data_IF_073294985911
#
_entry.id   IF_073294985911
#
_cell.length_a   1.000
_cell.length_b   1.000
_cell.length_c   1.000
_cell.angle_alpha   90.00
_cell.angle_beta   90.00
_cell.angle_gamma   90.00
#
_symmetry.space_group_name_H-M   'P 1'
#
loop_
_entity.id
_entity.type
_entity.pdbx_description
1 polymer ?
#
# COMPACT_ATOMS: atom_id res chain seq x y z
N UNK A 1 -42.82 24.92 49.15
CA UNK A 1 -43.09 24.66 47.48
C UNK A 1 -43.62 23.73 47.17
N UNK A 2 -44.64 23.62 46.63
CA UNK A 2 -45.33 22.85 46.07
C UNK A 2 -44.61 21.20 44.76
N UNK A 3 -44.17 20.07 45.08
CA UNK A 3 -43.56 19.40 44.25
C UNK A 3 -45.07 18.58 44.14
N UNK A 4 -46.40 18.72 42.97
CA UNK A 4 -46.73 18.12 42.35
C UNK A 4 -46.24 17.82 41.10
N UNK A 5 -45.85 16.27 41.14
CA UNK A 5 -45.26 15.39 40.19
C UNK A 5 -46.67 15.21 39.69
N UNK A 6 -46.97 15.18 38.49
CA UNK A 6 -48.26 14.69 37.49
C UNK A 6 -47.96 13.58 37.04
N UNK A 7 -48.90 12.97 37.70
CA UNK A 7 -48.89 11.54 37.20
C UNK A 7 -49.40 11.37 35.73
N UNK A 8 -48.44 10.31 35.03
CA UNK A 8 -48.87 10.64 33.65
C UNK A 8 -50.75 10.36 33.34
N UNK A 9 -51.14 10.55 32.69
CA UNK A 9 -52.86 10.36 32.01
C UNK A 9 -52.94 8.49 32.17
N UNK A 10 -53.78 7.88 33.19
CA UNK A 10 -53.90 6.78 33.32
C UNK A 10 -54.80 6.45 32.51
N UNK A 11 -54.63 5.28 31.43
CA UNK A 11 -55.31 4.76 30.66
C UNK A 11 -56.70 4.43 31.56
N UNK A 12 -57.83 5.09 30.93
CA UNK A 12 -59.60 5.03 31.58
C UNK A 12 -59.89 3.28 31.43
N UNK A 13 -60.04 2.77 33.01
CA UNK A 13 -60.11 1.25 33.23
C UNK A 13 -61.02 0.90 31.80
N UNK A 14 -60.50 0.21 31.14
CA UNK A 14 -61.22 -0.91 30.38
C UNK A 14 -62.62 -1.54 30.72
N UNK A 15 -63.60 -1.54 29.86
CA UNK A 15 -64.48 -2.88 30.36
C UNK A 15 -63.93 -3.82 30.46
N UNK A 16 -64.32 -5.13 30.71
CA UNK A 16 -63.93 -5.94 30.93
C UNK A 16 -63.74 -6.72 28.75
N UNK A 17 -64.74 -6.06 28.55
CA UNK A 17 -65.22 -6.71 27.24
C UNK A 17 -64.12 -6.05 26.27
N UNK A 18 -63.93 -4.38 26.28
CA UNK A 18 -62.94 -4.04 25.56
C UNK A 18 -61.38 -4.47 25.74
N UNK A 19 -61.24 -4.82 27.44
CA UNK A 19 -59.77 -5.43 27.41
C UNK A 19 -59.55 -7.12 27.17
N UNK A 20 -60.87 -7.71 26.27
CA UNK A 20 -60.71 -8.60 25.99
C UNK A 20 -60.14 -8.86 24.50
N UNK A 21 -61.00 -7.80 23.61
CA UNK A 21 -61.33 -7.33 22.35
C UNK A 21 -59.55 -6.52 22.32
N UNK A 22 -59.17 -5.81 22.84
CA UNK A 22 -57.82 -5.26 23.06
C UNK A 22 -56.61 -6.59 23.29
N UNK A 23 -56.85 -7.09 24.14
CA UNK A 23 -56.27 -8.64 24.32
C UNK A 23 -55.69 -9.72 22.70
N UNK A 24 -57.12 -9.57 22.48
CA UNK A 24 -57.36 -10.46 20.82
C UNK A 24 -56.63 -10.23 19.83
N UNK A 25 -56.80 -8.56 19.45
CA UNK A 25 -56.58 -7.90 18.73
C UNK A 25 -54.79 -7.74 18.78
N UNK A 26 -54.05 -7.12 20.00
CA UNK A 26 -52.53 -7.68 20.58
C UNK A 26 -52.09 -8.77 19.96
N UNK A 27 -52.90 -9.75 20.83
CA UNK A 27 -52.43 -11.06 20.17
C UNK A 27 -51.81 -11.68 18.66
N UNK A 28 -53.01 -10.79 17.62
CA UNK A 28 -53.06 -11.43 16.55
C UNK A 28 -52.00 -9.99 15.72
N UNK A 29 -51.71 -9.13 16.24
CA UNK A 29 -50.38 -8.18 15.98
C UNK A 29 -49.32 -8.98 15.89
N UNK A 30 -48.86 -10.19 17.39
CA UNK A 30 -47.60 -9.75 17.70
C UNK A 30 -47.35 -11.40 17.29
N UNK A 31 -48.35 -12.53 17.16
CA UNK A 31 -48.06 -13.44 17.32
C UNK A 31 -48.69 -14.11 16.13
N UNK A 32 -47.96 -14.98 15.14
CA UNK A 32 -49.11 -15.62 13.90
C UNK A 32 -49.41 -16.99 15.07
N UNK A 33 -49.18 -17.46 15.60
CA UNK A 33 -50.23 -18.67 16.57
C UNK A 33 -49.96 -18.46 17.77
N UNK A 34 -50.70 -19.19 18.65
CA UNK A 34 -51.12 -18.89 19.86
C UNK A 34 -51.53 -20.59 20.47
N UNK A 35 -50.68 -21.08 21.33
CA UNK A 35 -51.22 -22.58 21.76
C UNK A 35 -51.20 -22.23 23.40
N UNK A 36 -52.26 -23.06 23.89
CA UNK A 36 -52.64 -23.08 25.62
C UNK A 36 -52.92 -24.61 26.20
N UNK A 37 -51.43 -25.27 26.76
CA UNK A 37 -51.60 -25.88 27.42
C UNK A 37 -52.41 -26.46 28.84
N UNK A 38 -53.03 -27.23 28.65
CA UNK A 38 -53.22 -27.84 30.14
C UNK A 38 -52.58 -29.28 30.52
N UNK A 39 -51.56 -28.75 30.91
CA UNK A 39 -50.99 -29.91 31.22
C UNK A 39 -51.32 -31.16 32.38
N UNK A 40 -52.59 -30.79 32.95
CA UNK A 40 -53.06 -31.90 33.47
C UNK A 40 -54.04 -32.93 32.78
N UNK A 41 -54.64 -32.55 31.89
CA UNK A 41 -55.57 -32.93 31.09
C UNK A 41 -54.82 -33.20 29.26
N UNK A 42 -53.42 -32.79 29.42
CA UNK A 42 -52.47 -33.61 28.13
C UNK A 42 -53.33 -32.41 27.18
N UNK A 43 -54.00 -31.38 26.90
CA UNK A 43 -55.35 -30.65 25.99
C UNK A 43 -54.19 -29.72 25.40
N UNK A 44 -54.31 -29.56 24.53
CA UNK A 44 -53.72 -28.16 24.10
C UNK A 44 -54.89 -27.51 22.68
N UNK A 45 -54.92 -26.21 23.00
CA UNK A 45 -55.84 -25.49 22.41
C UNK A 45 -55.37 -24.36 21.53
N UNK A 46 -55.78 -24.43 20.28
CA UNK A 46 -54.67 -23.67 19.27
C UNK A 46 -55.64 -22.54 18.67
N UNK A 47 -54.88 -21.23 18.41
CA UNK A 47 -55.80 -20.59 17.61
C UNK A 47 -55.52 -20.67 15.83
N UNK A 48 -57.14 -20.00 15.59
CA UNK A 48 -56.84 -20.27 14.14
C UNK A 48 -55.28 -19.63 13.55
N UNK A 49 -54.92 -18.57 13.55
CA UNK A 49 -53.91 -18.02 13.23
C UNK A 49 -52.70 -19.39 13.37
N UNK A 50 -52.63 -20.31 14.11
CA UNK A 50 -51.67 -21.06 14.89
C UNK A 50 -52.15 -22.38 13.10
N UNK A 51 -53.01 -22.85 12.90
CA UNK A 51 -53.46 -23.32 12.04
C UNK A 51 -53.19 -22.99 10.60
N UNK A 52 -53.62 -21.62 10.26
CA UNK A 52 -53.17 -20.84 9.04
C UNK A 52 -51.71 -20.67 8.88
N UNK A 53 -50.57 -20.37 9.16
CA UNK A 53 -49.81 -20.44 9.82
C UNK A 53 -48.46 -21.27 8.96
N UNK A 54 -49.04 -22.75 9.09
CA UNK A 54 -48.87 -23.75 8.84
C UNK A 54 -49.78 -24.21 7.63
N UNK A 55 -50.50 -23.38 7.60
CA UNK A 55 -51.26 -24.25 6.20
C UNK A 55 -52.41 -25.19 6.33
N UNK A 56 -52.80 -25.70 7.84
CA UNK A 56 -53.99 -26.31 8.18
C UNK A 56 -55.28 -25.79 8.57
N UNK A 57 -56.34 -26.64 8.03
CA UNK A 57 -57.35 -25.93 8.08
C UNK A 57 -57.74 -25.75 9.29
N UNK A 58 -58.53 -25.05 10.10
CA UNK A 58 -58.78 -24.81 11.19
C UNK A 58 -58.96 -25.87 12.43
N UNK A 59 -58.64 -26.32 13.43
CA UNK A 59 -59.15 -27.68 14.44
C UNK A 59 -58.98 -29.02 13.41
N UNK A 60 -58.37 -29.04 12.11
CA UNK A 60 -58.18 -30.33 11.61
C UNK A 60 -57.39 -30.99 12.48
N UNK A 61 -56.25 -30.67 13.37
CA UNK A 61 -55.59 -31.59 14.03
C UNK A 61 -56.44 -31.96 15.61
N UNK A 62 -55.85 -33.36 15.87
CA UNK A 62 -55.96 -33.45 17.53
C UNK A 62 -55.17 -32.11 18.38
N UNK A 63 -56.26 -32.48 19.31
CA UNK A 63 -56.10 -30.72 20.49
C UNK A 63 -55.29 -31.68 21.89
N UNK A 64 -53.76 -32.00 21.16
CA UNK A 64 -52.88 -32.38 22.31
C UNK A 64 -51.77 -32.01 21.67
N UNK A 65 -50.54 -32.40 22.85
CA UNK A 65 -49.02 -32.19 22.64
C UNK A 65 -48.32 -32.84 21.37
N UNK A 66 -49.05 -34.32 21.61
CA UNK A 66 -48.51 -35.31 20.27
C UNK A 66 -48.69 -34.59 19.13
N UNK A 67 -49.73 -33.71 18.68
CA UNK A 67 -49.70 -33.46 17.17
C UNK A 67 -48.60 -32.40 17.12
N UNK A 68 -48.10 -31.40 17.87
CA UNK A 68 -47.08 -30.11 18.02
C UNK A 68 -45.74 -31.42 17.80
N UNK A 69 -45.51 -32.36 18.72
CA UNK A 69 -44.14 -33.36 19.02
C UNK A 69 -44.25 -33.70 17.35
N UNK A 70 -45.44 -34.31 16.64
CA UNK A 70 -45.55 -34.70 15.37
C UNK A 70 -44.82 -34.08 14.09
N UNK A 71 -45.17 -32.70 14.31
CA UNK A 71 -45.13 -31.82 12.87
C UNK A 71 -43.43 -31.39 13.46
N UNK A 72 -42.69 -31.44 14.07
CA UNK A 72 -41.40 -31.13 14.42
C UNK A 72 -40.29 -31.67 13.20
N UNK A 73 -39.62 -31.28 12.76
CA UNK A 73 -38.98 -31.83 11.51
C UNK A 73 -37.76 -32.76 12.55
N UNK A 74 -37.48 -33.83 12.18
CA UNK A 74 -36.84 -35.09 12.82
C UNK A 74 -35.53 -35.02 13.28
N UNK A 75 -34.75 -33.88 12.66
CA UNK A 75 -33.22 -33.48 12.80
C UNK A 75 -33.24 -32.51 14.34
N UNK A 76 -34.66 -31.67 14.20
CA UNK A 76 -34.47 -30.81 15.57
C UNK A 76 -35.49 -31.46 16.34
N UNK A 77 -35.76 -32.29 16.49
CA UNK A 77 -37.16 -32.94 17.63
C UNK A 77 -35.84 -33.24 18.75
N UNK A 78 -34.82 -33.83 18.80
CA UNK A 78 -33.83 -34.25 19.83
C UNK A 78 -33.82 -32.66 20.74
N UNK A 79 -33.33 -31.57 20.12
CA UNK A 79 -32.92 -30.65 20.63
C UNK A 79 -34.38 -29.96 21.26
N UNK A 80 -35.05 -30.05 20.53
CA UNK A 80 -36.52 -29.31 20.69
C UNK A 80 -36.67 -29.97 22.03
N UNK A 81 -36.89 -31.04 21.94
CA UNK A 81 -37.51 -32.01 23.51
C UNK A 81 -36.42 -31.36 24.45
N UNK A 82 -35.43 -32.06 24.51
CA UNK A 82 -34.42 -31.06 25.57
C UNK A 82 -34.10 -30.32 26.16
N UNK A 83 -34.23 -28.85 25.38
CA UNK A 83 -34.97 -27.48 25.54
C UNK A 83 -36.00 -27.50 26.48
N UNK A 84 -37.15 -28.57 25.75
CA UNK A 84 -38.50 -28.41 26.42
C UNK A 84 -38.38 -29.04 27.96
N UNK A 85 -37.97 -30.32 27.98
CA UNK A 85 -37.90 -30.66 29.30
C UNK A 85 -37.12 -30.04 30.25
N UNK A 86 -35.44 -29.64 30.27
CA UNK A 86 -35.42 -28.65 30.82
C UNK A 86 -36.08 -27.31 31.46
N UNK A 87 -36.76 -26.78 30.80
CA UNK A 87 -37.85 -25.70 31.12
C UNK A 87 -38.90 -26.59 31.68
N UNK A 88 -39.39 -27.71 32.08
CA UNK A 88 -40.31 -28.48 32.64
C UNK A 88 -39.69 -28.45 33.79
N UNK A 89 -37.99 -29.44 34.27
CA UNK A 89 -37.39 -29.19 35.52
C UNK A 89 -37.44 -27.95 35.98
N UNK A 90 -37.21 -26.56 35.60
CA UNK A 90 -36.96 -25.52 36.10
C UNK A 90 -35.89 -25.04 35.89
N UNK A 91 -34.91 -26.05 34.91
CA UNK A 91 -33.19 -25.87 34.74
C UNK A 91 -33.15 -24.50 33.96
N UNK A 92 -34.12 -24.13 32.96
CA UNK A 92 -34.38 -22.78 32.13
C UNK A 92 -35.55 -22.16 32.70
N UNK A 93 -35.08 -20.56 32.55
CA UNK A 93 -35.87 -19.53 33.00
C UNK A 93 -37.18 -19.42 31.99
N UNK A 94 -36.58 -19.64 31.30
CA UNK A 94 -38.13 -19.64 29.86
C UNK A 94 -38.11 -20.63 28.60
N UNK A 95 -39.05 -20.60 28.29
CA UNK A 95 -38.99 -21.51 26.77
C UNK A 95 -38.79 -20.60 25.84
N UNK A 96 -37.76 -21.28 25.09
CA UNK A 96 -38.02 -19.94 23.53
C UNK A 96 -36.95 -21.03 22.74
N UNK A 97 -37.41 -21.90 21.96
CA UNK A 97 -36.96 -22.46 20.59
C UNK A 97 -36.92 -21.52 19.09
N UNK A 98 -36.23 -22.34 18.74
CA UNK A 98 -36.42 -21.84 17.18
C UNK A 98 -36.25 -23.36 15.80
N UNK A 99 -37.39 -23.56 15.48
CA UNK A 99 -36.85 -25.03 15.13
C UNK A 99 -38.46 -25.25 13.42
N UNK A 100 -37.90 -26.20 12.45
CA UNK A 100 -38.69 -26.25 11.85
C UNK A 100 -40.11 -27.59 12.05
N UNK A 101 -41.78 -26.82 11.57
CA UNK A 101 -42.58 -27.18 11.43
C UNK A 101 -43.23 -27.75 10.06
N UNK A 102 -43.72 -28.70 10.46
CA UNK A 102 -44.09 -29.36 8.90
C UNK A 102 -45.11 -28.98 8.54
N UNK A 103 -45.50 -28.14 7.74
CA UNK A 103 -46.53 -27.54 6.66
C UNK A 103 -47.55 -28.47 6.43
N UNK A 104 -48.87 -28.68 6.10
CA UNK A 104 -49.88 -29.12 5.13
C UNK A 104 -49.57 -29.81 4.09
N UNK A 105 -48.99 -28.94 3.30
CA UNK A 105 -48.16 -28.88 2.07
C UNK A 105 -46.86 -30.50 1.83
N UNK A 106 -46.52 -30.68 3.36
CA UNK A 106 -45.49 -31.29 3.74
C UNK A 106 -44.37 -30.84 3.88
N UNK A 107 -43.93 -29.83 3.21
CA UNK A 107 -43.13 -28.77 3.27
C UNK A 107 -42.66 -28.24 5.01
N UNK A 108 -41.32 -27.55 5.07
CA UNK A 108 -40.95 -27.01 6.39
C UNK A 108 -41.06 -25.69 6.45
N UNK A 109 -41.49 -25.21 7.32
CA UNK A 109 -41.99 -23.67 8.19
C UNK A 109 -40.72 -23.45 9.22
N UNK A 110 -39.81 -22.77 9.44
CA UNK A 110 -39.17 -22.45 10.31
C UNK A 110 -39.98 -21.61 11.41
N UNK A 111 -40.67 -21.54 12.63
CA UNK A 111 -40.86 -20.83 13.33
C UNK A 111 -40.08 -20.58 14.77
N UNK A 112 -40.19 -19.78 15.30
CA UNK A 112 -40.09 -19.24 16.75
C UNK A 112 -40.89 -19.39 17.65
N UNK A 113 -40.51 -20.28 18.89
CA UNK A 113 -41.87 -20.99 19.90
C UNK A 113 -41.60 -20.35 20.93
N UNK A 114 -42.27 -19.58 21.63
CA UNK A 114 -42.02 -19.48 23.11
C UNK A 114 -43.34 -19.48 23.96
N UNK A 115 -42.40 -20.24 25.28
CA UNK A 115 -43.61 -19.94 26.00
C UNK A 115 -43.88 -20.18 27.78
N UNK A 116 -44.53 -19.69 28.60
CA UNK A 116 -44.18 -20.08 29.93
C UNK A 116 -45.32 -20.72 30.48
N UNK A 117 -45.46 -20.79 31.69
CA UNK A 117 -46.35 -21.17 32.91
C UNK A 117 -46.69 -20.25 33.45
N UNK A 118 -48.17 -20.50 33.51
CA UNK A 118 -49.19 -19.23 33.88
C UNK A 118 -49.80 -19.59 35.05
N UNK A 119 -50.56 -21.09 35.36
CA UNK A 119 -50.94 -21.57 36.30
C UNK A 119 -50.06 -22.82 37.19
N UNK A 120 -49.89 -22.90 38.54
CA UNK A 120 -49.73 -23.93 39.27
C UNK A 120 -50.13 -24.30 40.50
N UNK A 121 -50.36 -25.67 40.59
CA UNK A 121 -50.92 -26.36 41.89
C UNK A 121 -50.92 -25.81 43.40
N UNK A 122 -51.43 -26.57 43.95
CA UNK A 122 -51.24 -25.88 45.45
C UNK A 122 -49.67 -26.59 45.86
N UNK A 123 -49.09 -27.62 45.31
CA UNK A 123 -47.63 -27.58 45.28
C UNK A 123 -46.59 -27.08 44.65
N UNK A 124 -47.02 -26.23 43.27
CA UNK A 124 -45.82 -25.78 43.09
C UNK A 124 -45.74 -25.94 41.59
N UNK A 125 -46.32 -27.05 41.34
CA UNK A 125 -46.34 -27.82 40.56
C UNK A 125 -47.16 -26.89 38.86
N UNK A 126 -46.61 -27.07 37.58
CA UNK A 126 -46.77 -26.34 36.80
C UNK A 126 -48.64 -27.08 36.10
N UNK A 127 -49.25 -26.09 36.15
CA UNK A 127 -50.84 -26.94 35.27
C UNK A 127 -51.18 -26.42 33.76
N UNK A 128 -50.77 -25.07 33.32
CA UNK A 128 -51.20 -24.75 32.70
C UNK A 128 -49.55 -23.63 31.43
N UNK A 129 -49.44 -23.96 30.58
CA UNK A 129 -48.66 -23.59 29.65
C UNK A 129 -49.15 -22.53 29.00
N UNK A 130 -49.40 -21.20 28.40
CA UNK A 130 -49.40 -20.65 26.92
C UNK A 130 -47.92 -19.84 26.13
N UNK A 131 -48.49 -19.87 25.09
CA UNK A 131 -47.05 -19.82 24.11
C UNK A 131 -47.50 -19.33 22.52
N UNK A 132 -46.33 -18.86 22.48
CA UNK A 132 -47.09 -18.27 20.55
C UNK A 132 -45.71 -18.70 19.75
N UNK A 133 -46.33 -19.18 18.50
CA UNK A 133 -45.60 -19.57 17.65
C UNK A 133 -44.97 -18.14 16.87
N UNK A 134 -44.09 -18.09 16.30
CA UNK A 134 -43.67 -16.52 15.24
C UNK A 134 -43.32 -17.25 13.71
N UNK A 135 -43.59 -17.07 12.57
CA UNK A 135 -43.35 -17.56 11.69
C UNK A 135 -41.62 -16.57 11.36
N UNK A 136 -40.63 -16.98 11.18
CA UNK A 136 -39.46 -16.86 11.06
C UNK A 136 -38.96 -17.33 9.66
N UNK A 137 -39.47 -18.09 9.10
CA UNK A 137 -38.83 -18.34 7.92
C UNK A 137 -38.01 -17.72 7.21
N UNK A 138 -38.80 -16.51 6.26
CA UNK A 138 -38.02 -15.87 5.62
C UNK A 138 -36.33 -15.31 5.98
N UNK A 139 -36.54 -14.77 7.09
CA UNK A 139 -35.79 -14.46 8.76
C UNK A 139 -34.28 -15.84 8.12
N UNK A 140 -34.47 -17.02 8.54
CA UNK A 140 -33.37 -18.07 8.18
C UNK A 140 -32.58 -18.09 6.77
N UNK A 141 -33.81 -18.11 6.21
CA UNK A 141 -33.15 -17.67 4.63
C UNK A 141 -32.19 -16.89 4.43
N UNK A 142 -32.53 -15.70 4.64
CA UNK A 142 -31.68 -14.44 4.50
C UNK A 142 -30.07 -14.46 5.57
N UNK A 143 -30.64 -15.13 6.98
CA UNK A 143 -29.05 -15.75 7.76
C UNK A 143 -28.76 -16.58 6.93
N UNK A 144 -28.93 -17.87 6.30
CA UNK A 144 -28.60 -18.91 5.63
C UNK A 144 -27.48 -18.10 4.47
N UNK A 145 -28.62 -17.12 3.47
CA UNK A 145 -27.83 -16.84 2.27
C UNK A 145 -26.39 -15.60 2.83
N UNK A 146 -26.95 -15.22 3.57
CA UNK A 146 -25.71 -13.95 4.58
C UNK A 146 -24.44 -14.85 4.57
N UNK A 147 -24.94 -16.04 5.23
CA UNK A 147 -23.70 -16.85 5.87
C UNK A 147 -22.98 -17.34 4.84
N UNK A 148 -23.56 -17.61 3.59
CA UNK A 148 -23.09 -18.77 2.86
C UNK A 148 -22.16 -17.32 2.25
N UNK A 149 -22.44 -16.11 1.88
CA UNK A 149 -22.03 -14.75 1.27
C UNK A 149 -20.48 -14.64 2.00
N UNK A 150 -20.50 -14.50 3.75
CA UNK A 150 -19.29 -14.40 3.81
C UNK A 150 -18.76 -15.34 4.21
N UNK A 151 -18.66 -16.81 4.15
CA UNK A 151 -17.88 -17.65 3.49
C UNK A 151 -17.25 -17.52 2.39
N UNK A 152 -18.03 -17.11 1.16
CA UNK A 152 -17.50 -16.62 -0.26
C UNK A 152 -16.53 -15.56 -0.22
N UNK A 153 -16.71 -14.50 0.25
CA UNK A 153 -15.96 -13.52 0.21
C UNK A 153 -14.13 -13.72 1.74
N UNK A 154 -15.08 -14.64 2.47
CA UNK A 154 -13.78 -14.73 2.87
C UNK A 154 -12.55 -15.55 2.38
N UNK A 155 -12.84 -16.69 1.75
CA UNK A 155 -12.30 -17.28 0.43
C UNK A 155 -11.71 -16.34 -0.35
N UNK A 156 -12.39 -15.27 -0.80
CA UNK A 156 -11.93 -14.41 -1.84
C UNK A 156 -10.90 -13.62 -1.35
N UNK A 157 -10.86 -12.82 -0.15
CA UNK A 157 -10.13 -12.03 0.48
C UNK A 157 -8.85 -12.88 0.57
N UNK A 158 -8.70 -14.31 1.12
CA UNK A 158 -7.66 -14.90 1.21
C UNK A 158 -6.93 -14.64 0.10
N UNK A 159 -7.38 -15.21 -1.20
CA UNK A 159 -6.76 -15.30 -2.68
C UNK A 159 -6.22 -13.84 -2.95
N UNK A 160 -7.21 -12.85 -3.04
CA UNK A 160 -6.76 -11.68 -3.08
C UNK A 160 -5.29 -10.88 -2.71
N UNK A 161 -5.03 -11.20 -1.13
CA UNK A 161 -4.08 -11.32 0.09
C UNK A 161 -2.72 -12.14 -0.97
N UNK A 162 -2.87 -13.17 -1.22
CA UNK A 162 -1.64 -14.26 -1.42
C UNK A 162 -1.09 -12.97 -3.25
N UNK A 163 -2.67 -12.81 -3.99
CA UNK A 163 -2.21 -12.41 -5.01
C UNK A 163 -1.64 -10.93 -5.06
N UNK A 164 -1.82 -10.30 -4.23
CA UNK A 164 -1.56 -9.12 -3.67
C UNK A 164 0.26 -9.34 -3.18
N UNK A 165 0.16 -9.79 -2.21
CA UNK A 165 1.90 -10.16 -2.18
C UNK A 165 2.64 -11.00 -2.70
N UNK A 166 2.33 -11.55 -4.32
CA UNK A 166 2.83 -12.50 -4.98
C UNK A 166 3.45 -11.19 -6.14
N UNK A 167 2.51 -9.97 -6.27
CA UNK A 167 2.57 -8.68 -6.97
C UNK A 167 3.28 -7.46 -6.77
N UNK A 168 3.61 -7.44 -5.49
CA UNK A 168 4.02 -6.67 -4.88
C UNK A 168 5.42 -7.09 -4.84
N UNK A 169 5.79 -8.75 -4.22
CA UNK A 169 7.22 -8.78 -4.66
C UNK A 169 7.38 -8.84 -6.40
N UNK A 170 7.14 -9.06 -7.35
CA UNK A 170 7.68 -9.03 -8.37
C UNK A 170 7.64 -7.80 -8.73
N UNK A 171 7.01 -6.66 -8.53
CA UNK A 171 6.88 -5.28 -9.14
C UNK A 171 8.18 -4.44 -8.24
N UNK A 172 8.79 -5.45 -7.09
CA UNK A 172 10.07 -4.79 -6.11
C UNK A 172 11.22 -5.25 -6.79
N UNK A 173 11.20 -6.50 -7.45
CA UNK A 173 12.35 -7.31 -8.11
C UNK A 173 12.45 -6.61 -9.54
N UNK A 174 11.56 -5.94 -10.07
CA UNK A 174 12.16 -5.41 -11.29
C UNK A 174 11.91 -3.54 -11.37
N UNK A 175 11.47 -3.27 -10.02
CA UNK A 175 11.91 -1.84 -9.92
C UNK A 175 13.50 -1.98 -9.43
N UNK A 176 14.03 -2.65 -8.85
CA UNK A 176 15.41 -2.69 -8.47
C UNK A 176 16.35 -3.00 -9.56
N UNK A 177 15.72 -4.13 -10.77
CA UNK A 177 16.58 -4.51 -11.93
C UNK A 177 16.51 -3.01 -12.60
N UNK A 178 15.48 -2.24 -12.65
CA UNK A 178 15.07 -1.41 -13.68
C UNK A 178 16.23 0.24 -12.98
N UNK A 179 16.26 0.04 -11.79
CA UNK A 179 17.43 1.12 -11.24
C UNK A 179 18.75 0.78 -11.29
N UNK A 180 18.95 -0.35 -11.37
CA UNK A 180 20.47 -0.91 -11.66
C UNK A 180 20.43 -0.65 -13.50
N UNK A 181 20.15 -1.13 -13.89
CA UNK A 181 20.09 -0.91 -15.40
C UNK A 181 20.14 0.93 -15.71
N UNK A 182 19.50 1.77 -15.04
CA UNK A 182 19.51 3.40 -15.31
C UNK A 182 20.68 3.52 -14.77
N UNK A 183 21.19 3.13 -13.65
CA UNK A 183 22.71 3.72 -12.79
C UNK A 183 23.84 3.55 -13.69
N UNK A 184 23.60 1.66 -14.52
CA UNK A 184 24.77 1.92 -15.65
C UNK A 184 24.78 2.37 -17.06
N UNK A 185 23.36 2.64 -17.27
CA UNK A 185 23.14 3.54 -18.50
C UNK A 185 23.58 4.46 -17.89
N UNK A 186 23.46 5.68 -16.94
CA UNK A 186 23.67 7.00 -17.01
C UNK A 186 25.14 7.23 -16.34
N UNK A 187 26.00 6.22 -16.29
CA UNK A 187 27.71 5.97 -15.62
C UNK A 187 28.07 5.66 -17.09
N UNK A 188 27.76 4.63 -17.93
CA UNK A 188 28.08 4.78 -19.28
C UNK A 188 27.92 6.05 -20.06
N UNK A 189 26.80 7.17 -19.93
CA UNK A 189 26.76 8.05 -20.70
C UNK A 189 27.52 9.40 -20.20
N UNK A 190 27.84 9.23 -19.11
CA UNK A 190 28.92 10.37 -18.06
C UNK A 190 30.09 10.57 -17.94
N UNK A 191 30.64 9.16 -18.09
CA UNK A 191 32.22 8.47 -17.99
C UNK A 191 32.98 8.31 -19.70
N UNK A 192 34.09 9.24 -19.89
CA UNK A 192 35.00 7.90 -20.89
C UNK A 192 35.57 6.55 -20.68
N UNK A 193 35.16 6.06 -21.56
CA UNK A 193 35.61 5.02 -21.14
C UNK A 193 37.08 4.14 -21.39
N UNK A 194 37.79 5.15 -21.57
CA UNK A 194 39.21 4.82 -21.62
C UNK A 194 39.85 5.35 -20.38
N UNK A 195 39.51 6.67 -20.03
CA UNK A 195 40.17 7.25 -18.92
C UNK A 195 39.29 7.30 -17.80
N UNK A 196 38.47 6.83 -17.64
CA UNK A 196 37.45 6.41 -16.53
C UNK A 196 37.16 8.02 -15.74
N UNK A 197 37.88 9.00 -16.10
CA UNK A 197 37.53 10.31 -16.44
C UNK A 197 35.82 10.69 -16.64
N UNK A 198 35.20 12.12 -15.93
CA UNK A 198 33.76 12.45 -16.91
C UNK A 198 34.64 12.89 -18.31
N UNK A 199 33.43 12.57 -19.01
CA UNK A 199 33.52 12.48 -20.66
C UNK A 199 32.71 14.24 -20.94
N UNK A 200 33.08 14.95 -22.01
CA UNK A 200 32.61 16.08 -22.31
C UNK A 200 31.13 16.58 -21.63
N UNK A 201 30.28 15.63 -22.21
CA UNK A 201 28.80 15.68 -21.76
C UNK A 201 28.33 15.99 -20.04
N UNK A 202 29.53 15.04 -19.80
CA UNK A 202 29.09 15.36 -17.65
C UNK A 202 29.66 16.76 -17.33
N UNK A 203 30.87 16.95 -18.20
CA UNK A 203 31.41 17.94 -17.52
C UNK A 203 31.05 19.55 -17.92
N UNK A 204 29.76 19.78 -19.30
CA UNK A 204 29.09 20.28 -19.58
C UNK A 204 28.25 20.65 -18.91
N UNK A 205 27.49 19.77 -17.97
CA UNK A 205 26.60 19.80 -17.08
C UNK A 205 27.15 20.25 -15.60
N UNK A 206 28.37 20.33 -15.06
CA UNK A 206 28.85 20.38 -14.24
C UNK A 206 29.53 22.24 -14.60
N UNK A 207 29.76 22.45 -15.67
CA UNK A 207 30.00 23.33 -16.08
C UNK A 207 28.57 24.53 -15.78
N UNK A 208 27.62 24.28 -16.11
CA UNK A 208 26.36 24.98 -16.13
C UNK A 208 26.16 24.84 -14.59
N UNK A 209 26.16 24.15 -14.03
CA UNK A 209 25.78 24.23 -12.86
C UNK A 209 26.56 25.00 -11.62
N UNK A 210 27.94 25.16 -12.33
CA UNK A 210 29.02 25.99 -11.14
C UNK A 210 28.58 27.37 -12.12
N UNK A 211 28.36 27.87 -13.16
CA UNK A 211 27.46 29.16 -13.76
C UNK A 211 26.55 29.56 -12.97
N UNK A 212 25.71 28.55 -12.95
CA UNK A 212 24.21 28.84 -12.35
C UNK A 212 24.91 29.07 -10.61
N UNK A 213 25.32 28.68 -9.99
CA UNK A 213 25.87 28.73 -8.79
C UNK A 213 26.78 30.33 -8.41
N UNK A 214 27.48 30.36 -9.45
CA UNK A 214 28.21 31.74 -9.42
C UNK A 214 27.01 32.91 -9.29
N UNK A 215 26.67 33.08 -10.42
CA UNK A 215 25.37 34.04 -10.72
C UNK A 215 24.68 34.13 -9.54
N UNK A 216 24.57 33.31 -8.52
CA UNK A 216 24.09 33.76 -7.06
C UNK A 216 25.09 34.09 -5.89
N UNK A 217 26.40 33.64 -6.25
CA UNK A 217 27.12 34.29 -5.23
C UNK A 217 28.63 34.37 -5.28
N UNK A 218 28.59 35.22 -6.72
CA UNK A 218 29.61 35.79 -6.72
C UNK A 218 31.08 34.87 -6.81
N UNK A 219 31.08 33.88 -6.29
CA UNK A 219 32.93 33.09 -6.47
C UNK A 219 32.97 32.85 -7.81
N UNK A 220 34.63 33.28 -7.92
CA UNK A 220 35.41 32.95 -8.84
C UNK A 220 35.12 31.35 -9.37
N UNK A 221 35.40 31.21 -10.41
CA UNK A 221 35.35 30.01 -11.30
C UNK A 221 36.48 29.87 -12.06
N UNK A 222 37.16 29.36 -11.97
CA UNK A 222 38.19 28.88 -13.34
C UNK A 222 38.08 27.56 -14.19
N UNK A 223 38.19 27.88 -15.23
CA UNK A 223 38.61 26.90 -16.19
C UNK A 223 40.14 26.56 -16.84
N UNK A 224 40.27 25.65 -17.34
CA UNK A 224 41.57 25.03 -17.83
C UNK A 224 41.47 24.04 -18.96
N UNK A 225 41.85 23.94 -20.19
CA UNK A 225 41.92 23.09 -21.06
C UNK A 225 43.30 22.54 -21.11
N UNK A 226 43.54 21.35 -21.50
CA UNK A 226 44.63 20.89 -21.36
C UNK A 226 45.29 19.97 -22.98
N UNK A 227 46.21 19.95 -23.84
CA UNK A 227 45.89 19.27 -24.64
C UNK A 227 47.73 18.52 -24.30
N UNK A 228 47.74 16.94 -24.63
CA UNK A 228 49.15 16.39 -24.56
C UNK A 228 50.09 16.75 -25.87
N UNK A 229 51.29 17.27 -25.63
CA UNK A 229 51.87 17.93 -26.64
C UNK A 229 52.40 16.54 -27.29
N UNK A 230 52.42 16.69 -29.15
CA UNK A 230 53.16 15.43 -29.60
C UNK A 230 52.14 14.56 -29.39
N UNK A 231 51.01 13.93 -29.14
CA UNK A 231 50.43 12.56 -29.19
C UNK A 231 50.00 12.10 -29.96
N UNK A 232 50.24 12.62 -31.70
CA UNK A 232 50.08 11.93 -32.67
C UNK A 232 51.35 11.30 -32.99
N UNK A 233 52.52 11.75 -32.68
CA UNK A 233 53.93 11.59 -32.76
C UNK A 233 54.05 9.82 -31.78
N UNK A 234 53.37 10.21 -30.60
CA UNK A 234 53.67 8.69 -29.74
C UNK A 234 52.70 8.00 -30.34
N UNK A 235 51.34 7.88 -30.46
CA UNK A 235 50.75 6.87 -31.16
C UNK A 235 51.38 6.28 -33.03
N UNK A 236 52.67 7.03 -33.89
CA UNK A 236 53.35 6.95 -34.53
C UNK A 236 54.13 5.67 -34.62
N UNK A 237 54.74 6.12 -33.46
CA UNK A 237 55.94 5.57 -32.45
C UNK A 237 55.51 4.70 -32.21
N UNK A 238 55.31 3.94 -30.72
CA UNK A 238 54.95 3.89 -29.89
C UNK A 238 53.35 2.55 -30.52
N UNK A 239 52.64 2.73 -31.02
CA UNK A 239 51.20 2.46 -31.44
C UNK A 239 50.10 3.07 -30.56
N UNK A 240 48.75 2.73 -31.09
CA UNK A 240 47.67 3.38 -30.60
C UNK A 240 47.31 2.70 -29.09
N UNK A 241 48.11 1.69 -28.99
CA UNK A 241 47.71 0.97 -27.46
C UNK A 241 48.58 1.60 -26.41
N UNK A 242 49.42 2.08 -26.65
CA UNK A 242 50.67 2.71 -25.73
C UNK A 242 50.06 4.05 -25.75
N UNK A 243 49.35 4.66 -26.70
CA UNK A 243 48.58 6.32 -26.70
C UNK A 243 47.62 5.94 -25.36
N UNK A 244 46.62 5.18 -25.74
CA UNK A 244 46.06 5.46 -24.63
C UNK A 244 46.45 4.47 -23.16
N UNK A 245 47.49 3.92 -22.80
CA UNK A 245 48.07 3.56 -21.75
C UNK A 245 48.11 5.23 -21.08
N UNK A 246 49.27 5.75 -22.07
CA UNK A 246 49.66 7.26 -21.59
C UNK A 246 48.54 8.40 -21.53
N UNK A 247 47.60 8.29 -22.02
CA UNK A 247 46.36 9.00 -21.62
C UNK A 247 45.84 8.35 -20.15
N UNK A 248 45.49 7.26 -20.51
CA UNK A 248 45.51 7.09 -18.62
C UNK A 248 46.60 7.40 -17.73
N UNK A 249 47.47 7.40 -18.02
CA UNK A 249 48.16 7.43 -16.98
C UNK A 249 47.84 8.91 -16.64
N UNK A 250 48.17 9.32 -17.87
CA UNK A 250 48.05 11.59 -17.93
C UNK A 250 46.87 11.50 -16.83
N UNK A 251 45.67 11.04 -17.05
CA UNK A 251 44.52 11.53 -16.61
C UNK A 251 44.42 11.14 -15.02
N UNK A 252 44.92 10.10 -14.66
CA UNK A 252 45.59 9.71 -13.15
C UNK A 252 46.19 10.77 -12.31
N UNK A 253 47.33 11.00 -13.07
CA UNK A 253 48.75 12.03 -12.72
C UNK A 253 47.60 13.32 -12.61
N UNK A 254 46.59 13.97 -13.38
CA UNK A 254 46.30 15.23 -13.12
C UNK A 254 45.26 15.09 -11.89
N UNK A 255 44.43 13.90 -12.44
CA UNK A 255 43.37 14.08 -11.13
C UNK A 255 43.99 14.14 -9.43
N UNK A 256 44.81 13.26 -9.20
CA UNK A 256 45.72 12.87 -7.92
C UNK A 256 46.11 14.28 -7.54
N UNK A 257 46.36 15.51 -8.22
CA UNK A 257 46.69 16.75 -7.46
C UNK A 257 45.44 17.86 -7.73
N UNK A 258 44.27 17.13 -7.98
CA UNK A 258 42.87 18.16 -7.79
C UNK A 258 42.34 17.74 -6.07
N UNK A 259 41.33 18.83 -5.77
CA UNK A 259 40.58 18.56 -4.97
C UNK A 259 39.46 17.62 -5.16
N UNK A 260 38.64 17.41 -3.99
CA UNK A 260 37.29 16.85 -4.15
C UNK A 260 36.12 17.24 -5.48
N UNK A 261 36.12 19.09 -4.97
CA UNK A 261 35.40 19.92 -5.62
C UNK A 261 35.65 20.13 -7.08
N UNK A 262 37.26 19.63 -7.87
CA UNK A 262 37.42 20.35 -9.17
C UNK A 262 36.90 18.97 -9.94
N UNK A 263 36.72 19.29 -11.16
CA UNK A 263 36.09 18.43 -11.78
C UNK A 263 36.99 18.22 -13.18
N UNK A 264 37.74 17.04 -13.57
CA UNK A 264 38.29 16.83 -14.35
C UNK A 264 37.40 15.39 -15.35
N UNK A 265 37.70 16.33 -16.88
CA UNK A 265 36.89 15.44 -18.03
C UNK A 265 37.83 14.88 -18.77
N UNK A 266 37.62 14.24 -19.91
CA UNK A 266 38.41 14.28 -21.23
C UNK A 266 37.43 14.79 -22.01
N UNK A 267 38.06 15.90 -22.54
CA UNK A 267 37.41 16.57 -23.87
C UNK A 267 37.22 15.84 -25.47
N UNK A 268 37.73 15.65 -25.05
CA UNK A 268 37.86 14.93 -26.90
C UNK A 268 39.81 14.40 -27.46
N UNK A 269 39.68 12.99 -27.93
CA UNK A 269 41.00 12.85 -28.56
C UNK A 269 42.35 13.02 -27.09
N UNK A 270 42.93 13.95 -27.33
CA UNK A 270 43.99 14.01 -26.27
C UNK A 270 44.09 15.43 -25.38
N UNK A 271 42.93 15.79 -25.39
CA UNK A 271 42.30 17.03 -24.59
C UNK A 271 41.77 16.68 -23.36
N UNK A 272 42.04 17.67 -22.67
CA UNK A 272 41.41 17.28 -21.09
C UNK A 272 41.17 18.79 -20.77
N UNK A 273 39.70 18.64 -19.84
CA UNK A 273 39.27 19.95 -19.62
C UNK A 273 39.41 19.74 -18.04
N UNK A 274 39.20 20.90 -17.05
CA UNK A 274 39.18 21.09 -15.63
C UNK A 274 38.23 22.19 -15.26
N UNK A 275 37.43 22.03 -14.52
CA UNK A 275 36.62 22.77 -13.89
C UNK A 275 37.32 23.75 -12.45
N UNK A 276 37.51 24.14 -11.87
CA UNK A 276 37.70 24.83 -11.00
C UNK A 276 36.93 25.69 -10.10
N UNK A 277 36.10 25.33 -9.35
CA UNK A 277 35.05 26.25 -8.11
C UNK A 277 36.13 27.16 -7.55
N UNK A 278 35.50 28.17 -7.04
CA UNK A 278 35.75 28.88 -6.08
C UNK A 278 37.54 29.65 -5.90
N UNK A 279 38.03 29.12 -7.28
CA UNK A 279 39.12 29.53 -8.27
C UNK A 279 39.30 30.78 -8.86
N UNK A 280 39.94 31.82 -8.16
CA UNK A 280 40.85 32.90 -9.25
C UNK A 280 41.93 32.43 -10.20
N UNK A 281 42.18 33.54 -10.95
CA UNK A 281 43.03 33.42 -12.30
C UNK A 281 44.63 32.97 -11.75
N UNK A 282 45.06 33.70 -10.45
CA UNK A 282 46.31 33.25 -10.17
C UNK A 282 46.37 32.01 -9.95
N UNK A 283 45.70 31.69 -9.14
CA UNK A 283 45.30 30.09 -8.65
C UNK A 283 45.28 29.16 -9.06
N UNK A 284 44.28 29.42 -10.50
CA UNK A 284 44.54 28.53 -11.20
C UNK A 284 45.39 28.27 -12.24
N UNK A 285 46.35 29.08 -12.69
CA UNK A 285 47.61 29.72 -13.35
C UNK A 285 48.32 28.70 -12.68
N UNK A 286 48.75 29.12 -11.30
CA UNK A 286 49.77 28.35 -11.00
C UNK A 286 49.53 26.88 -10.36
N UNK A 287 47.98 25.96 -10.64
CA UNK A 287 48.03 24.96 -10.53
C UNK A 287 47.99 24.06 -11.99
N UNK A 288 47.87 24.67 -12.65
CA UNK A 288 47.91 24.71 -13.89
C UNK A 288 49.70 24.37 -14.44
N UNK A 289 50.57 25.22 -13.84
CA UNK A 289 51.87 25.68 -14.20
C UNK A 289 52.40 24.19 -12.96
N UNK A 290 51.87 23.83 -11.95
CA UNK A 290 52.41 22.80 -10.80
C UNK A 290 52.29 21.43 -11.82
N UNK A 291 51.04 21.35 -12.45
CA UNK A 291 50.62 20.04 -13.04
C UNK A 291 51.37 19.93 -14.49
N UNK A 292 51.67 21.04 -15.18
CA UNK A 292 52.93 21.11 -16.29
C UNK A 292 54.31 20.10 -15.54
N UNK A 293 54.08 20.84 -14.97
CA UNK A 293 56.13 20.28 -13.92
C UNK A 293 55.85 18.90 -14.05
N UNK A 294 54.44 18.49 -13.44
CA UNK A 294 54.46 17.16 -12.45
C UNK A 294 54.75 16.46 -14.11
N UNK A 295 53.77 16.98 -15.04
CA UNK A 295 53.93 15.97 -16.36
C UNK A 295 55.08 15.66 -16.75
N UNK A 296 55.95 16.59 -16.90
CA UNK A 296 57.17 16.72 -17.35
C UNK A 296 58.00 16.05 -16.50
N UNK A 297 57.97 15.77 -15.47
CA UNK A 297 58.75 14.91 -14.24
C UNK A 297 58.35 13.69 -14.54
N UNK A 298 57.66 13.51 -14.56
CA UNK A 298 57.18 11.92 -14.88
C UNK A 298 57.51 11.03 -15.33
N UNK A 299 58.16 9.75 -15.40
CA UNK A 299 58.14 8.57 -16.77
C UNK A 299 57.02 7.90 -17.23
N UNK A 300 56.69 8.41 -18.10
CA UNK A 300 55.93 7.35 -18.78
C UNK A 300 56.51 6.20 -19.29
N UNK A 301 55.67 4.85 -19.39
CA UNK A 301 56.11 3.76 -20.09
C UNK A 301 56.66 3.92 -21.12
N UNK A 302 56.40 4.80 -22.01
CA UNK A 302 57.53 4.89 -23.10
C UNK A 302 58.79 5.78 -23.40
N UNK A 303 59.07 5.69 -21.98
CA UNK A 303 60.60 5.99 -22.11
C UNK A 303 61.17 7.49 -22.29
N UNK A 304 60.32 8.06 -22.86
CA UNK A 304 60.35 9.71 -23.18
C UNK A 304 60.02 10.68 -22.73
N UNK A 305 60.31 11.90 -22.51
CA UNK A 305 59.16 12.62 -21.63
C UNK A 305 58.13 13.25 -22.32
N UNK A 306 57.01 13.34 -21.88
CA UNK A 306 56.11 14.13 -22.04
C UNK A 306 55.70 14.97 -21.54
N UNK A 307 54.93 16.18 -22.53
CA UNK A 307 54.64 17.88 -22.24
C UNK A 307 53.23 17.80 -22.42
N UNK A 308 52.56 18.67 -22.00
CA UNK A 308 51.47 18.76 -22.13
C UNK A 308 51.39 20.93 -22.11
N UNK A 309 50.07 21.63 -22.85
CA UNK A 309 50.11 22.59 -23.39
C UNK A 309 48.76 22.88 -22.29
N UNK A 310 48.55 24.10 -21.61
CA UNK A 310 47.46 24.57 -20.74
C UNK A 310 46.79 25.94 -21.12
N UNK A 311 45.75 25.85 -21.17
CA UNK A 311 44.83 27.39 -21.73
C UNK A 311 44.34 27.70 -20.49
N UNK A 312 44.17 28.34 -19.66
CA UNK A 312 43.71 28.84 -18.44
C UNK A 312 43.03 30.44 -18.35
N UNK A 313 41.56 30.47 -18.02
CA UNK A 313 40.83 31.45 -17.71
C UNK A 313 39.50 31.31 -16.59
N UNK A 314 39.72 32.86 -16.44
CA UNK A 314 38.20 32.77 -15.21
C UNK A 314 37.03 33.05 -16.13
N UNK A 315 35.96 32.96 -15.43
CA UNK A 315 34.74 33.55 -16.10
C UNK A 315 34.65 34.71 -15.53
N UNK A 316 34.28 35.46 -16.33
CA UNK A 316 33.92 37.37 -15.90
C UNK A 316 32.50 37.71 -15.41
N UNK A 317 32.51 38.41 -15.25
CA UNK A 317 31.06 38.92 -14.99
C UNK A 317 30.06 39.04 -16.21
N UNK A 318 29.21 38.42 -16.14
CA UNK A 318 28.20 38.65 -17.25
C UNK A 318 28.72 37.88 -18.30
N UNK A 319 29.25 37.11 -18.47
CA UNK A 319 30.53 36.16 -19.40
C UNK A 319 29.18 35.40 -19.42
N UNK A 320 29.06 34.59 -20.90
CA UNK A 320 28.02 33.40 -21.33
C UNK A 320 29.39 32.00 -21.31
N UNK A 321 29.12 30.96 -20.79
CA UNK A 321 29.91 29.87 -21.24
C UNK A 321 30.56 29.41 -22.69
N UNK A 322 30.27 30.16 -23.32
CA UNK A 322 30.56 29.48 -25.09
C UNK A 322 31.80 30.83 -24.84
N UNK A 323 31.39 32.36 -24.56
CA UNK A 323 32.67 32.98 -24.77
C UNK A 323 34.11 32.77 -23.81
N UNK A 324 33.78 32.79 -22.34
CA UNK A 324 34.90 31.36 -21.90
C UNK A 324 35.70 30.50 -22.48
N UNK A 325 34.45 29.44 -22.85
CA UNK A 325 35.35 28.57 -23.34
C UNK A 325 35.93 28.63 -24.64
N UNK A 326 35.86 29.79 -25.97
CA UNK A 326 36.32 29.85 -26.18
C UNK A 326 37.75 30.89 -26.43
N UNK A 327 37.76 31.65 -24.76
CA UNK A 327 39.03 32.61 -24.50
C UNK A 327 39.81 31.42 -24.29
N UNK A 328 39.39 30.38 -23.30
CA UNK A 328 40.31 29.26 -23.20
C UNK A 328 41.16 28.48 -24.05
N UNK A 329 40.64 28.23 -25.05
CA UNK A 329 40.62 27.09 -26.00
C UNK A 329 41.85 28.17 -26.99
N UNK A 330 41.64 29.85 -27.21
CA UNK A 330 42.47 30.12 -27.70
C UNK A 330 43.57 30.82 -27.13
N UNK A 331 44.24 30.52 -25.46
CA UNK A 331 45.04 30.52 -24.72
C UNK A 331 45.71 29.18 -24.63
N UNK A 332 44.91 27.59 -25.13
CA UNK A 332 45.63 26.93 -25.43
C UNK A 332 46.49 26.96 -26.67
N UNK A 333 45.66 27.25 -27.59
CA UNK A 333 46.29 27.68 -29.06
C UNK A 333 47.38 28.13 -28.92
N UNK A 334 47.79 29.44 -27.88
CA UNK A 334 48.61 29.98 -27.70
C UNK A 334 49.78 29.64 -26.97
N UNK A 335 49.72 28.58 -26.35
CA UNK A 335 50.34 27.85 -25.43
C UNK A 335 50.89 26.67 -26.61
N UNK A 336 50.07 25.85 -27.16
CA UNK A 336 50.46 25.11 -28.31
C UNK A 336 51.57 25.50 -29.25
N UNK A 337 51.20 26.51 -29.45
CA UNK A 337 52.38 27.71 -30.40
C UNK A 337 53.95 27.33 -29.91
N UNK A 338 54.06 27.30 -28.72
CA UNK A 338 55.71 27.10 -27.67
C UNK A 338 55.49 25.76 -27.24
N UNK A 339 54.20 25.14 -26.76
CA UNK A 339 54.44 23.85 -26.50
C UNK A 339 54.84 23.74 -25.05
N UNK A 340 54.48 22.93 -23.87
CA UNK A 340 54.98 22.88 -22.81
C UNK A 340 55.26 23.97 -22.18
N UNK A 341 53.98 24.85 -22.00
CA UNK A 341 53.38 26.00 -21.18
C UNK A 341 52.53 26.11 -21.14
N UNK A 342 52.35 27.38 -19.70
CA UNK A 342 50.61 27.97 -19.86
C UNK A 342 50.04 28.89 -20.24
N UNK A 343 49.24 29.45 -20.67
CA UNK A 343 48.91 30.87 -21.36
C UNK A 343 47.35 30.92 -20.58
N UNK A 344 47.14 32.61 -20.09
CA UNK A 344 46.25 32.98 -19.09
C UNK A 344 45.26 33.64 -20.56
N UNK A 345 44.28 34.07 -20.05
CA UNK A 345 43.37 34.64 -20.90
C UNK A 345 42.37 35.36 -19.97
#
# INVERSE_FOLDING_TARGET
MDERASKPPGLLPLSREDLEKTLRYALEIVSDGIWDWNIATNQVSRSAGWYLMLGYPPHSLPESVETWKSIIHPEDYPRVMASFQAYLDGESPEYCEEYRCRTYSGDYLWISDRGRFVEFDERGEPRRMIGAHHEIHQRKLVELELQQRNEELFDWNLRLEELVAERTEALHRVNQALASKMAEAQRLSEIDPLTELYNRRKFEQCLHHEWMRRQRHGRATALVMIDVDHFKRINDLFGHSTGDRVLVAFGRLVASELREVDVLARWGGEEFILLLPETGLEAAAALAERLRQRVRSQSFEMGERLTASFGVGVLNDGESLDLLLCRVDDALYRAKQRRDCVACC
#
